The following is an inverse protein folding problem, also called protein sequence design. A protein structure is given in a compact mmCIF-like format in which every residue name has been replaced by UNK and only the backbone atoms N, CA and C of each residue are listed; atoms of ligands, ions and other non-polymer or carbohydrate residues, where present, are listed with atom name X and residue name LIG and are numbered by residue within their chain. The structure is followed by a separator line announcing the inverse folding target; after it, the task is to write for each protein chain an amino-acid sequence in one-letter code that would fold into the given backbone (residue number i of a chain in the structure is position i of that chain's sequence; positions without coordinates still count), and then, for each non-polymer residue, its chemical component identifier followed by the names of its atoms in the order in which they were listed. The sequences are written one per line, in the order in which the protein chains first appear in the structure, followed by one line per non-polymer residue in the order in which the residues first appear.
data_IF_625445283731
#
_entry.id   IF_625445283731
#
_cell.length_a   1.000
_cell.length_b   1.000
_cell.length_c   1.000
_cell.angle_alpha   90.00
_cell.angle_beta   90.00
_cell.angle_gamma   90.00
#
_symmetry.space_group_name_H-M   'P 1'
#
loop_
_entity.id
_entity.type
_entity.pdbx_description
1 polymer ?
#
# COMPACT_ATOMS: atom_id res chain seq x y z
N UNK A 1 -16.41 11.38 -12.75
CA UNK A 1 -16.47 9.93 -12.46
C UNK A 1 -15.80 10.44 -10.75
N UNK A 2 -16.01 10.37 -9.82
CA UNK A 2 -15.92 10.02 -8.72
C UNK A 2 -15.18 8.72 -8.62
N UNK A 3 -13.85 9.01 -8.41
CA UNK A 3 -13.07 7.52 -7.74
C UNK A 3 -13.67 7.01 -6.33
N UNK A 4 -14.63 5.76 -6.00
CA UNK A 4 -14.77 5.42 -4.90
C UNK A 4 -13.50 4.90 -4.04
N UNK A 5 -13.05 6.23 -3.27
CA UNK A 5 -12.09 5.65 -2.36
C UNK A 5 -12.28 4.26 -1.86
N UNK A 6 -11.84 3.26 -1.74
CA UNK A 6 -12.31 2.19 -0.54
C UNK A 6 -11.96 2.69 0.62
N UNK A 7 -12.59 2.15 1.53
CA UNK A 7 -12.29 2.36 3.19
C UNK A 7 -10.84 1.43 2.91
N UNK A 8 -9.89 2.16 3.78
CA UNK A 8 -8.32 1.38 4.35
C UNK A 8 -7.85 0.34 4.54
N UNK A 9 -9.47 -0.31 5.65
CA UNK A 9 -9.63 -1.65 5.96
C UNK A 9 -10.07 -2.59 4.54
N UNK A 10 -11.12 -1.96 3.32
CA UNK A 10 -11.00 -2.86 2.60
C UNK A 10 -9.71 -3.21 1.31
N UNK A 11 -9.06 -1.80 1.67
CA UNK A 11 -7.18 -2.28 0.75
C UNK A 11 -6.65 -3.15 1.25
N UNK A 12 -6.74 -3.54 2.82
CA UNK A 12 -6.06 -4.00 3.48
C UNK A 12 -6.59 -5.99 3.13
N UNK A 13 -7.80 -5.77 3.25
CA UNK A 13 -8.50 -6.83 3.20
C UNK A 13 -8.70 -7.73 1.62
N UNK A 14 -8.22 -6.62 0.20
CA UNK A 14 -8.16 -6.84 -0.54
C UNK A 14 -6.96 -7.40 -0.57
N UNK A 15 -5.79 -6.91 -0.34
CA UNK A 15 -4.02 -7.48 -0.46
C UNK A 15 -4.26 -9.20 0.01
N UNK A 16 -4.85 -9.12 1.45
CA UNK A 16 -4.93 -10.11 2.27
C UNK A 16 -5.60 -11.57 1.42
N UNK A 17 -6.83 -11.39 0.49
CA UNK A 17 -7.52 -11.96 -0.30
C UNK A 17 -6.21 -12.45 -1.58
N UNK A 18 -5.77 -11.69 -2.06
CA UNK A 18 -5.32 -12.12 -3.70
C UNK A 18 -3.66 -11.68 -3.37
N UNK A 19 -2.84 -11.63 -2.38
CA UNK A 19 -1.14 -11.86 -2.10
C UNK A 19 -1.49 -13.38 -2.28
N UNK A 20 -2.07 -14.37 -2.25
CA UNK A 20 -1.23 -15.77 -2.17
C UNK A 20 -1.55 -16.39 -3.67
N UNK A 21 -2.25 -15.79 -4.42
CA UNK A 21 -2.32 -15.89 -5.61
C UNK A 21 -1.08 -15.36 -6.81
N UNK A 22 -0.57 -14.12 -6.29
CA UNK A 22 0.50 -13.45 -6.66
C UNK A 22 1.44 -14.63 -6.20
N UNK A 23 1.41 -14.84 -5.18
CA UNK A 23 2.65 -15.91 -4.53
C UNK A 23 2.65 -17.12 -5.19
N UNK A 24 1.52 -17.37 -5.81
CA UNK A 24 1.46 -19.09 -6.92
C UNK A 24 2.29 -18.42 -8.19
N UNK A 25 2.56 -17.54 -8.74
CA UNK A 25 2.49 -17.12 -9.39
C UNK A 25 4.15 -16.73 -9.59
N UNK A 26 4.87 -16.63 -8.73
CA UNK A 26 6.41 -16.58 -8.77
C UNK A 26 6.53 -17.79 -8.12
N UNK A 27 6.25 -18.84 -7.50
CA UNK A 27 6.57 -20.23 -7.14
C UNK A 27 6.21 -21.10 -8.40
N UNK A 28 5.55 -20.66 -9.28
CA UNK A 28 4.98 -21.46 -10.14
C UNK A 28 6.46 -21.08 -11.49
N UNK A 29 7.43 -19.41 -10.87
CA UNK A 29 8.56 -18.77 -12.11
C UNK A 29 7.40 -18.59 -12.90
N UNK A 30 6.44 -17.56 -13.32
CA UNK A 30 5.06 -17.53 -14.11
C UNK A 30 4.83 -15.27 -13.74
N UNK A 31 6.42 -15.22 -13.74
CA UNK A 31 6.27 -13.78 -14.26
C UNK A 31 5.39 -13.03 -14.45
N UNK A 32 5.21 -13.05 -15.69
CA UNK A 32 4.27 -12.50 -17.01
C UNK A 32 3.11 -12.84 -15.95
N UNK A 33 2.62 -13.76 -15.51
CA UNK A 33 0.73 -13.84 -15.05
C UNK A 33 0.94 -13.06 -13.43
N UNK A 34 2.33 -13.10 -12.94
CA UNK A 34 2.24 -12.07 -11.93
C UNK A 34 1.98 -10.57 -12.01
N UNK A 35 2.42 -9.95 -13.26
CA UNK A 35 2.61 -8.55 -13.90
C UNK A 35 1.61 -7.36 -13.51
N UNK A 36 0.31 -7.72 -14.23
CA UNK A 36 -1.21 -7.37 -13.95
C UNK A 36 -1.90 -7.11 -12.49
N UNK A 37 -1.48 -8.09 -11.60
CA UNK A 37 -2.15 -8.62 -10.14
C UNK A 37 -0.95 -7.40 -9.23
N UNK A 38 0.39 -7.60 -9.64
CA UNK A 38 1.39 -6.74 -8.64
C UNK A 38 0.89 -5.43 -8.93
N UNK A 39 1.10 -4.52 -10.04
CA UNK A 39 1.02 -3.57 -10.77
C UNK A 39 -0.58 -3.13 -9.97
N UNK A 40 -1.87 -3.56 -9.87
CA UNK A 40 -3.14 -3.23 -9.46
C UNK A 40 -2.59 -3.18 -7.49
N UNK A 41 -1.90 -4.06 -7.15
CA UNK A 41 -2.18 -3.89 -6.11
C UNK A 41 -0.83 -3.05 -5.07
N UNK A 42 0.31 -2.17 -6.07
CA UNK A 42 0.91 -0.79 -5.98
C UNK A 42 0.24 -0.02 -6.54
N UNK A 43 -0.94 0.21 -7.17
CA UNK A 43 -1.68 1.25 -7.23
C UNK A 43 -3.27 1.12 -5.91
N UNK A 44 -3.55 -0.10 -5.77
CA UNK A 44 -4.22 -0.24 -4.21
C UNK A 44 -3.09 0.51 -3.17
N UNK A 45 -2.04 0.01 -2.65
CA UNK A 45 -1.20 0.45 -1.72
C UNK A 45 -1.05 1.81 -2.01
N UNK A 46 -0.88 2.35 -2.87
CA UNK A 46 -0.59 4.00 -2.87
C UNK A 46 -1.35 4.47 -2.78
N UNK A 47 -3.09 4.05 -2.96
CA UNK A 47 -4.35 5.33 -2.73
C UNK A 47 -4.65 4.92 -1.31
N UNK A 48 -4.11 3.96 -0.64
CA UNK A 48 -4.08 3.53 1.01
C UNK A 48 -3.23 3.97 1.65
N UNK A 49 -1.93 4.71 0.81
CA UNK A 49 -0.59 4.99 1.49
C UNK A 49 -0.85 6.92 1.49
N UNK A 50 -2.07 7.55 0.75
CA UNK A 50 -2.40 8.95 0.49
C UNK A 50 -3.58 9.02 1.22
N UNK A 51 -4.70 7.93 1.39
CA UNK A 51 -5.94 8.27 2.37
C UNK A 51 -5.81 8.25 3.78
N UNK A 52 -4.58 7.35 3.83
CA UNK A 52 -4.28 6.86 5.64
C UNK A 52 -3.45 8.71 5.78
N UNK A 53 -3.15 9.40 4.97
CA UNK A 53 -2.59 11.12 5.42
C UNK A 53 -3.36 12.36 5.26
N UNK A 54 -5.24 11.31 5.02
CA UNK A 54 -6.04 12.15 4.06
C UNK A 54 -5.80 13.23 3.07
N UNK A 55 -4.89 12.74 1.86
CA UNK A 55 -3.99 13.27 1.18
C UNK A 55 -4.60 12.54 -0.35
N UNK A 56 -4.52 13.51 -1.58
CA UNK A 56 -4.73 12.96 -2.79
C UNK A 56 -3.42 12.92 -3.57
N UNK A 57 -3.25 12.10 -4.48
CA UNK A 57 -1.98 11.98 -5.49
C UNK A 57 -1.95 13.00 -6.30
N UNK A 58 -1.40 14.02 -6.58
CA UNK A 58 -1.32 14.99 -7.63
C UNK A 58 -0.44 14.39 -8.58
N UNK A 59 -1.18 14.50 -9.74
CA UNK A 59 -0.51 13.77 -11.07
C UNK A 59 0.68 14.70 -11.57
N UNK A 60 1.23 16.29 -11.43
CA UNK A 60 1.93 17.00 -11.51
C UNK A 60 3.87 16.42 -11.03
N UNK A 61 3.21 15.88 -9.98
CA UNK A 61 4.45 15.63 -9.28
C UNK A 61 5.06 13.92 -9.62
N UNK A 62 6.61 13.63 -9.10
CA UNK A 62 6.41 12.41 -9.45
C UNK A 62 5.96 11.75 -7.84
N UNK A 63 5.22 10.38 -8.11
CA UNK A 63 4.58 9.45 -7.04
C UNK A 63 5.88 9.96 -5.86
N UNK A 64 7.37 9.52 -6.35
CA UNK A 64 8.18 8.89 -5.35
C UNK A 64 8.76 10.62 -4.39
N UNK A 65 8.36 11.74 -5.07
CA UNK A 65 8.50 12.76 -4.28
C UNK A 65 7.89 13.00 -3.52
N UNK A 66 6.45 12.84 -3.84
CA UNK A 66 4.90 12.84 -2.69
C UNK A 66 5.18 12.11 -1.62
N UNK A 67 5.55 10.60 -1.43
CA UNK A 67 5.71 9.72 -0.61
C UNK A 67 6.89 10.32 0.38
N UNK A 68 7.66 11.15 0.08
CA UNK A 68 8.75 11.20 0.57
C UNK A 68 8.17 12.17 1.63
N UNK A 69 7.42 13.17 1.43
CA UNK A 69 6.92 14.33 2.05
C UNK A 69 5.68 13.72 3.02
N UNK A 70 4.81 12.52 2.99
CA UNK A 70 4.25 11.91 3.34
C UNK A 70 4.53 11.89 5.42
N UNK A 71 3.54 12.01 5.82
CA UNK A 71 3.65 11.80 7.67
C UNK A 71 3.68 10.42 8.04
N UNK A 72 2.87 9.78 7.47
CA UNK A 72 2.60 8.47 7.91
C UNK A 72 2.63 7.70 6.74
N UNK A 73 4.03 6.93 7.11
CA UNK A 73 4.39 5.91 5.75
C UNK A 73 5.22 5.18 6.30
N UNK A 74 5.33 3.74 5.62
CA UNK A 74 6.27 2.56 5.98
C UNK A 74 8.10 3.12 5.96
N UNK A 75 8.78 2.46 6.63
CA UNK A 75 10.24 3.16 6.63
C UNK A 75 10.94 2.86 4.75
N UNK A 76 11.59 3.61 4.59
CA UNK A 76 12.20 3.90 3.18
C UNK A 76 11.22 3.74 2.27
N UNK A 77 10.17 3.98 2.31
CA UNK A 77 9.09 3.60 1.05
C UNK A 77 9.33 4.22 -0.15
N UNK A 78 10.39 5.28 -0.16
CA UNK A 78 10.39 5.81 -2.01
C UNK A 78 11.33 4.78 -2.12
N UNK A 79 12.31 4.05 -1.84
CA UNK A 79 13.59 3.06 -1.87
C UNK A 79 12.74 2.26 -2.93
N UNK A 80 11.87 1.56 -1.90
CA UNK A 80 11.20 -0.12 -1.99
C UNK A 80 9.77 0.85 -3.45
N UNK A 81 8.97 1.73 -3.38
CA UNK A 81 7.89 1.72 -4.46
C UNK A 81 9.00 2.33 -5.57
N UNK A 82 10.18 3.22 -5.39
CA UNK A 82 11.00 3.52 -7.12
C UNK A 82 11.28 1.54 -7.79
N UNK A 83 11.91 0.94 -6.43
CA UNK A 83 11.74 -0.35 -7.28
C UNK A 83 10.74 -0.42 -7.75
N UNK A 84 9.75 -0.96 -6.94
CA UNK A 84 8.42 -1.97 -7.46
C UNK A 84 8.04 -1.44 -8.57
N UNK A 85 7.57 -0.04 -8.58
CA UNK A 85 7.15 0.67 -9.83
C UNK A 85 8.20 0.04 -11.14
N UNK A 86 9.26 0.27 -11.03
CA UNK A 86 10.23 -0.20 -12.30
C UNK A 86 10.25 -1.68 -12.92
N UNK A 87 9.96 -2.47 -11.53
CA UNK A 87 10.46 -3.85 -11.85
C UNK A 87 8.83 -4.99 -10.67
N UNK A 88 7.57 -4.44 -11.45
CA UNK A 88 6.21 -4.93 -10.85
C UNK A 88 6.14 -6.47 -10.63
N UNK A 89 6.58 -6.98 -11.90
CA UNK A 89 6.87 -8.86 -12.09
C UNK A 89 7.75 -9.22 -11.48
N UNK A 90 9.18 -8.80 -10.11
CA UNK A 90 10.06 -9.18 -9.63
C UNK A 90 9.24 -9.60 -8.38
N UNK A 91 9.83 -11.13 -7.71
CA UNK A 91 9.59 -11.55 -6.57
C UNK A 91 10.20 -10.90 -5.89
N UNK A 92 11.27 -9.99 -5.58
CA UNK A 92 11.91 -9.16 -4.34
C UNK A 92 10.71 -8.51 -4.33
N UNK A 93 9.75 -7.65 -5.84
CA UNK A 93 8.51 -6.58 -5.37
C UNK A 93 7.77 -7.04 -5.02
N UNK A 94 7.39 -8.42 -5.34
CA UNK A 94 5.99 -9.18 -4.12
C UNK A 94 6.50 -8.80 -2.83
N UNK A 95 7.58 -9.26 -2.42
CA UNK A 95 8.30 -9.54 -1.17
C UNK A 95 8.08 -7.92 -0.33
N UNK A 96 8.71 -6.69 -0.85
CA UNK A 96 8.67 -5.46 -0.55
C UNK A 96 7.12 -5.07 -0.61
N UNK A 97 6.10 -5.49 -1.18
CA UNK A 97 4.73 -5.14 -0.72
C UNK A 97 3.87 -5.34 0.31
N UNK A 98 4.38 -6.53 0.23
CA UNK A 98 3.56 -7.57 1.42
C UNK A 98 4.54 -6.72 2.70
N UNK A 99 5.81 -6.73 2.72
CA UNK A 99 6.34 -5.79 4.11
C UNK A 99 5.49 -3.93 4.13
N UNK A 100 4.93 -3.71 2.85
CA UNK A 100 4.40 -2.06 2.94
C UNK A 100 3.47 -2.09 3.21
N UNK A 101 2.71 -3.39 2.91
CA UNK A 101 1.40 -3.33 3.68
C UNK A 101 1.29 -3.83 4.87
N UNK A 102 2.12 -5.50 5.83
CA UNK A 102 1.87 -4.77 7.27
C UNK A 102 2.45 -3.86 7.70
N UNK A 103 3.57 -3.05 7.05
CA UNK A 103 4.07 -1.87 7.93
C UNK A 103 2.83 -0.55 8.11
N UNK A 104 1.99 -0.61 7.31
CA UNK A 104 0.66 0.80 6.59
C UNK A 104 0.26 0.15 7.82
N UNK A 105 -0.41 -1.06 7.69
CA UNK A 105 -1.42 -1.66 8.67
C UNK A 105 -1.44 -1.64 10.30
N UNK A 106 -0.23 -1.54 10.20
CA UNK A 106 0.20 -1.53 12.09
C UNK A 106 0.41 0.07 12.27
N UNK A 107 0.79 0.74 11.02
CA UNK A 107 0.72 2.39 11.59
C UNK A 107 -0.82 2.96 11.61
N UNK A 108 -2.45 2.11 10.72
CA UNK A 108 -3.17 2.77 10.61
C UNK A 108 -4.30 2.25 12.23
N UNK A 109 -3.37 0.53 12.11
CA UNK A 109 -4.13 0.22 14.05
C UNK A 109 -3.81 0.90 14.99
N UNK A 110 -2.56 1.60 14.98
CA UNK A 110 -1.93 2.54 16.19
C UNK A 110 -2.80 3.79 16.23
N UNK A 111 -2.82 4.59 14.87
CA UNK A 111 -3.93 5.55 14.46
C UNK A 111 -5.41 5.44 15.48
N UNK A 112 -6.46 4.26 14.74
CA UNK A 112 -7.32 3.86 15.55
C UNK A 112 -7.67 3.61 17.07
N UNK A 113 -6.69 3.17 17.65
CA UNK A 113 -6.03 3.08 19.29
C UNK A 113 -6.02 4.20 19.80
N UNK A 114 -5.39 5.11 19.11
CA UNK A 114 -5.34 6.74 19.70
C UNK A 114 -6.39 7.39 19.65
N UNK A 115 -7.06 7.14 18.29
CA UNK A 115 -8.27 8.03 18.54
C UNK A 115 -9.50 7.27 19.87
N UNK A 116 -9.69 6.01 19.39
CA UNK A 116 -10.27 5.46 20.20
C UNK A 116 -10.35 5.94 21.89
N UNK A 117 -8.67 5.84 22.55
CA UNK A 117 -8.12 6.56 23.58
C UNK A 117 -8.74 7.65 24.10
N UNK A 118 -8.41 8.68 22.99
CA UNK A 118 -8.87 10.13 23.50
C UNK A 118 -10.75 10.19 23.64
N UNK A 119 -11.42 9.47 22.63
CA UNK A 119 -12.63 9.69 22.96
C UNK A 119 -13.26 8.94 24.09
N UNK A 120 -12.66 8.29 24.80
CA UNK A 120 -13.03 7.73 26.42
C UNK A 120 -12.25 8.63 27.48
N UNK A 121 -11.67 9.55 26.78
CA UNK A 121 -10.94 10.95 28.17
C UNK A 121 -12.28 11.83 28.09
N UNK A 122 -12.94 12.19 27.36
CA UNK A 122 -13.62 13.41 27.17
C UNK A 122 -14.83 13.08 27.56
N UNK A 123 -15.56 11.17 27.91
CA UNK A 123 -16.75 11.29 28.52
C UNK A 123 -16.26 10.88 30.33
#
# INVERSE_FOLDING_TARGET
MPERHLPLEEVFNQWYREKDGIAKFFRERNKQAALEPMKKQIANFLDGLFEINNLQINSKDKITVQVDKLEIKPINSKDRLSFMIESPNHYHSFIQLTELFEELEKQYRKLLAIEQSKTRITD
#
